data_IF_569463540891
#
_entry.id   IF_569463540891
#
_cell.length_a   1.000
_cell.length_b   1.000
_cell.length_c   1.000
_cell.angle_alpha   90.00
_cell.angle_beta   90.00
_cell.angle_gamma   90.00
#
_symmetry.space_group_name_H-M   'P 1'
#
loop_
_entity.id
_entity.type
_entity.pdbx_description
1 polymer ?
#
# COMPACT_ATOMS: atom_id res chain seq x y z
N UNK A 1 -21.79 -6.45 4.22
CA UNK A 1 -20.16 -5.68 4.60
C UNK A 1 -19.30 -6.06 3.65
N UNK A 2 -18.82 -5.59 3.05
CA UNK A 2 -17.70 -5.45 2.04
C UNK A 2 -16.70 -5.19 2.51
N UNK A 3 -15.45 -5.98 1.89
CA UNK A 3 -13.96 -5.77 2.39
C UNK A 3 -13.17 -5.43 1.78
N UNK A 4 -12.17 -4.85 0.92
CA UNK A 4 -11.57 -4.67 0.14
C UNK A 4 -10.02 -4.79 0.75
N UNK A 5 -9.27 -5.55 -0.13
CA UNK A 5 -7.70 -5.27 0.30
C UNK A 5 -6.71 -4.45 -0.59
N UNK A 6 -6.64 -3.41 0.07
CA UNK A 6 -5.73 -1.96 -0.44
C UNK A 6 -4.18 -2.24 -0.60
N UNK A 7 -3.70 -1.53 0.17
CA UNK A 7 -2.37 -1.24 0.25
C UNK A 7 -2.45 0.05 0.68
N UNK A 8 -0.85 0.11 1.50
CA UNK A 8 -0.44 1.50 2.17
C UNK A 8 -0.01 2.44 0.72
N UNK A 9 0.43 1.79 -0.81
CA UNK A 9 0.42 2.37 -1.95
C UNK A 9 -1.33 2.42 -2.68
N UNK A 10 -2.10 2.24 -1.97
CA UNK A 10 -3.42 3.40 -2.53
C UNK A 10 -3.52 4.70 -2.02
N UNK A 11 -2.19 5.16 -1.09
CA UNK A 11 -2.26 6.21 -0.44
C UNK A 11 -0.50 7.44 -0.60
N UNK A 12 0.29 6.21 -0.79
CA UNK A 12 1.29 6.88 -0.99
C UNK A 12 2.07 6.29 -2.35
N UNK A 13 2.86 6.58 -3.00
CA UNK A 13 3.91 5.91 -3.87
C UNK A 13 5.15 5.42 -3.88
N UNK A 14 5.97 4.65 -4.47
CA UNK A 14 7.23 4.20 -4.57
C UNK A 14 7.68 3.98 -6.41
N UNK A 15 9.04 4.09 -6.63
CA UNK A 15 9.62 4.02 -7.75
C UNK A 15 9.18 3.08 -8.70
N UNK A 16 9.46 2.81 -9.82
CA UNK A 16 8.67 1.87 -10.27
C UNK A 16 7.22 0.77 -10.42
N UNK A 17 6.84 1.85 -9.47
CA UNK A 17 5.36 1.31 -9.11
C UNK A 17 4.24 1.78 -9.54
N UNK A 18 4.55 2.17 -10.73
CA UNK A 18 2.80 3.19 -11.26
C UNK A 18 2.18 2.73 -10.93
N UNK A 19 1.40 1.43 -11.91
CA UNK A 19 0.31 0.60 -12.51
C UNK A 19 -0.24 0.07 -11.53
N UNK A 20 0.95 -0.37 -10.81
CA UNK A 20 0.58 -1.26 -9.49
C UNK A 20 -0.21 -0.39 -7.78
N UNK A 21 0.73 0.88 -7.70
CA UNK A 21 0.48 2.39 -6.82
C UNK A 21 -1.27 2.56 -7.76
N UNK A 22 -1.58 2.96 -8.75
CA UNK A 22 -2.76 3.18 -9.31
C UNK A 22 -3.73 2.68 -9.31
N UNK A 23 -3.46 0.97 -9.41
CA UNK A 23 -4.43 0.08 -9.46
C UNK A 23 -5.09 -0.05 -7.55
N UNK A 24 -4.37 0.49 -6.52
CA UNK A 24 -4.04 0.63 -5.02
C UNK A 24 -5.09 1.83 -4.80
N UNK A 25 -4.92 3.08 -5.63
CA UNK A 25 -5.61 4.35 -5.66
C UNK A 25 -7.66 4.30 -5.97
N UNK A 26 -7.09 3.56 -6.90
CA UNK A 26 -8.20 2.73 -7.42
C UNK A 26 -9.51 2.31 -6.51
N UNK A 27 -8.78 1.39 -5.87
CA UNK A 27 -9.47 0.53 -5.04
C UNK A 27 -9.95 1.63 -3.60
N UNK A 28 -9.14 2.91 -3.24
CA UNK A 28 -9.10 3.28 -2.42
C UNK A 28 -10.41 4.35 -2.91
N UNK A 29 -10.04 5.18 -4.19
CA UNK A 29 -11.21 6.06 -4.67
C UNK A 29 -12.97 5.30 -4.60
N UNK A 30 -12.46 4.15 -4.99
CA UNK A 30 -14.04 3.04 -5.18
C UNK A 30 -14.54 3.06 -3.81
N UNK A 31 -13.73 2.18 -3.03
CA UNK A 31 -14.18 2.21 -1.64
C UNK A 31 -14.81 3.70 -1.34
N UNK A 32 -14.45 4.73 -1.05
CA UNK A 32 -15.28 5.89 -0.85
C UNK A 32 -16.24 6.39 -1.03
N UNK A 33 -16.54 6.39 -2.29
CA UNK A 33 -17.63 6.46 -3.19
C UNK A 33 -18.74 5.58 -3.35
N UNK A 34 -18.30 4.32 -3.07
CA UNK A 34 -19.36 3.13 -2.87
C UNK A 34 -20.09 3.08 -1.52
N UNK A 35 -19.42 3.96 -0.08
CA UNK A 35 -19.82 4.19 1.08
C UNK A 35 -20.88 4.77 0.69
N UNK A 36 -21.13 5.85 -0.27
CA UNK A 36 -22.25 6.59 0.29
C UNK A 36 -23.25 5.84 -0.32
N UNK A 37 -23.17 4.75 -1.37
CA UNK A 37 -24.27 3.80 -2.18
C UNK A 37 -24.57 3.20 -0.84
N UNK A 38 -23.56 2.33 -0.44
CA UNK A 38 -23.79 0.90 0.46
C UNK A 38 -24.52 1.54 1.73
N UNK A 39 -24.14 2.53 2.79
CA UNK A 39 -24.65 3.12 3.41
C UNK A 39 -26.12 3.34 3.18
N UNK A 40 -26.56 3.98 2.56
CA UNK A 40 -27.99 3.96 1.89
C UNK A 40 -28.38 2.73 1.73
N UNK A 41 -28.12 1.64 1.85
CA UNK A 41 -28.50 0.26 1.64
C UNK A 41 -28.92 -0.52 2.91
N UNK A 42 -28.31 0.40 4.17
CA UNK A 42 -27.76 0.31 5.28
C UNK A 42 -26.17 -1.70 5.14
N UNK A 43 -25.76 -0.85 4.56
CA UNK A 43 -24.45 -1.60 4.55
C UNK A 43 -23.40 -1.12 4.69
N UNK A 44 -21.52 -1.83 4.90
CA UNK A 44 -20.72 -1.27 5.24
C UNK A 44 -20.02 -1.73 4.61
N UNK A 45 -18.87 -0.55 4.12
CA UNK A 45 -17.57 -1.03 2.90
C UNK A 45 -16.35 -0.96 4.34
N UNK A 46 -15.85 -1.45 4.09
CA UNK A 46 -14.04 -1.31 4.92
C UNK A 46 -12.65 -1.50 4.03
N UNK A 47 -11.93 -1.04 4.05
CA UNK A 47 -10.67 -1.00 3.32
C UNK A 47 -9.38 -1.73 4.74
N UNK A 48 -8.75 -2.60 3.74
CA UNK A 48 -7.55 -2.83 4.74
C UNK A 48 -6.30 -2.58 3.99
N UNK A 49 -5.80 -1.98 4.39
CA UNK A 49 -4.31 -1.15 3.88
C UNK A 49 -2.84 -1.86 4.29
N UNK A 50 -2.27 -3.02 3.85
CA UNK A 50 -1.60 -3.58 4.55
C UNK A 50 0.10 -2.53 3.84
N UNK A 51 1.37 -2.82 5.03
CA UNK A 51 2.66 -2.60 4.70
C UNK A 51 3.01 -3.77 3.63
N UNK A 52 4.22 -3.59 4.13
CA UNK A 52 4.84 -4.65 3.76
C UNK A 52 4.64 -6.17 4.71
N UNK A 53 3.89 -7.30 4.00
CA UNK A 53 3.86 -8.68 4.48
C UNK A 53 4.37 -9.27 3.76
N UNK A 54 5.20 -10.54 4.73
CA UNK A 54 5.72 -11.78 4.23
C UNK A 54 5.34 -12.46 3.73
N UNK A 55 4.90 -12.71 2.58
CA UNK A 55 4.35 -13.32 2.08
C UNK A 55 4.70 -13.57 0.23
N UNK A 56 3.81 -14.62 -0.58
CA UNK A 56 4.35 -15.21 -1.99
C UNK A 56 3.91 -13.84 -2.82
N UNK A 57 3.69 -12.85 -2.52
CA UNK A 57 3.55 -11.76 -3.21
C UNK A 57 4.54 -11.18 -4.49
N UNK A 58 5.81 -11.07 -3.59
CA UNK A 58 7.12 -10.59 -4.56
C UNK A 58 7.79 -11.89 -5.51
N UNK A 59 7.32 -13.31 -4.57
CA UNK A 59 7.82 -14.08 -5.69
C UNK A 59 6.97 -14.98 -6.50
N UNK A 60 5.92 -14.73 -6.35
CA UNK A 60 4.71 -15.00 -6.98
C UNK A 60 3.57 -14.51 -7.76
N UNK A 61 2.80 -13.63 -7.39
CA UNK A 61 2.03 -12.58 -7.95
C UNK A 61 2.31 -11.33 -8.52
N UNK A 62 3.84 -11.11 -8.10
CA UNK A 62 4.11 -9.54 -8.58
C UNK A 62 4.86 -10.09 -10.04
N UNK A 63 4.42 -9.28 -10.84
CA UNK A 63 5.60 -9.20 -12.37
C UNK A 63 6.20 -7.90 -12.29
N UNK A 64 7.25 -8.01 -12.50
CA UNK A 64 8.26 -6.93 -12.75
C UNK A 64 8.84 -6.95 -14.26
N UNK A 65 8.19 -5.96 -14.98
CA UNK A 65 8.82 -5.89 -16.23
C UNK A 65 9.93 -4.54 -16.18
N UNK A 66 11.10 -5.10 -16.83
CA UNK A 66 12.52 -4.92 -16.80
C UNK A 66 13.09 -5.09 -18.19
N UNK A 67 13.49 -4.18 -18.87
CA UNK A 67 14.18 -4.10 -20.41
C UNK A 67 15.42 -3.56 -20.00
N UNK A 68 16.71 -4.29 -19.98
CA UNK A 68 17.75 -3.51 -19.84
C UNK A 68 18.62 -2.89 -20.96
N UNK A 69 17.47 -2.62 -22.22
CA UNK A 69 18.13 -1.59 -23.18
C UNK A 69 17.97 -0.16 -22.40
N UNK A 70 16.65 -0.25 -21.99
CA UNK A 70 15.92 0.98 -21.21
C UNK A 70 16.91 2.00 -20.42
N UNK A 71 18.46 2.27 -20.67
CA UNK A 71 18.91 2.64 -20.07
C UNK A 71 18.84 4.14 -18.48
N UNK A 72 17.75 4.97 -19.24
CA UNK A 72 17.65 5.97 -18.62
C UNK A 72 16.73 5.42 -16.80
N UNK A 73 16.07 4.08 -17.35
CA UNK A 73 15.40 3.15 -16.01
C UNK A 73 16.30 3.22 -14.77
N UNK A 74 17.74 2.51 -15.89
CA UNK A 74 18.78 1.51 -14.77
C UNK A 74 19.02 2.04 -13.29
N UNK A 75 19.15 3.32 -13.19
CA UNK A 75 19.06 3.55 -11.66
C UNK A 75 18.17 3.72 -11.10
N UNK A 76 16.85 3.77 -11.44
CA UNK A 76 15.43 3.44 -10.50
C UNK A 76 15.88 2.01 -10.29
N UNK A 77 15.67 0.80 -11.67
CA UNK A 77 15.71 -0.72 -11.32
C UNK A 77 16.98 -1.20 -10.01
N UNK A 78 18.70 -0.35 -10.03
CA UNK A 78 19.64 -0.52 -8.91
C UNK A 78 18.64 -0.28 -7.42
N UNK A 79 18.11 0.92 -7.58
CA UNK A 79 17.48 1.50 -6.32
C UNK A 79 16.89 0.32 -6.00
N UNK A 80 15.69 0.30 -6.77
CA UNK A 80 14.39 -0.87 -5.88
C UNK A 80 15.51 -1.87 -5.60
N UNK A 81 16.18 -2.53 -6.34
CA UNK A 81 16.79 -3.66 -6.08
C UNK A 81 17.88 -3.89 -5.26
N UNK A 82 18.21 -2.70 -4.37
CA UNK A 82 19.15 -2.58 -3.00
C UNK A 82 18.11 -2.13 -2.07
N UNK A 83 17.14 -1.98 -1.77
CA UNK A 83 15.68 -1.61 -1.28
C UNK A 83 15.29 -3.01 -1.06
N UNK A 84 15.10 -4.06 -1.59
CA UNK A 84 14.63 -5.63 -2.01
C UNK A 84 14.98 -6.19 -0.15
N UNK A 85 15.96 -6.41 0.03
CA UNK A 85 16.82 -6.99 1.30
C UNK A 85 16.35 -5.80 2.03
N UNK A 86 16.04 -4.90 2.32
CA UNK A 86 15.51 -4.01 3.67
C UNK A 86 13.95 -4.53 3.45
N UNK A 87 12.98 -4.29 2.34
CA UNK A 87 11.63 -4.51 2.41
C UNK A 87 11.61 -5.86 2.87
N UNK A 88 12.09 -6.88 2.79
CA UNK A 88 12.23 -8.60 3.30
C UNK A 88 12.43 -8.20 4.66
N UNK A 89 13.40 -7.92 5.32
CA UNK A 89 13.82 -7.72 6.88
C UNK A 89 12.42 -7.20 7.62
N UNK A 90 11.67 -5.79 7.01
CA UNK A 90 11.01 -4.91 7.09
C UNK A 90 9.46 -5.35 6.91
N UNK A 91 9.45 -6.94 6.60
CA UNK A 91 7.94 -7.24 6.53
C UNK A 91 7.80 -7.76 7.86
N UNK A 92 6.47 -7.93 7.67
CA UNK A 92 5.45 -8.50 8.93
C UNK A 92 4.81 -9.59 8.77
N UNK A 93 4.70 -10.57 9.50
CA UNK A 93 3.84 -11.38 9.32
C UNK A 93 2.35 -11.37 8.69
N UNK A 94 1.53 -12.31 7.86
CA UNK A 94 0.48 -12.31 7.28
C UNK A 94 -0.55 -11.91 8.10
N UNK A 95 -0.35 -12.21 9.97
CA UNK A 95 -1.49 -12.20 10.57
C UNK A 95 -2.01 -10.82 10.80
N UNK A 96 -1.00 -10.12 10.92
CA UNK A 96 -1.26 -8.75 11.58
C UNK A 96 -2.71 -8.35 10.02
N UNK A 97 -2.64 -8.91 8.84
CA UNK A 97 -3.38 -8.40 7.89
C UNK A 97 -4.68 -9.33 8.61
N UNK A 98 -4.79 -10.69 8.74
CA UNK A 98 -5.99 -11.27 8.93
C UNK A 98 -6.71 -10.43 10.21
N UNK A 99 -5.17 -10.21 11.28
CA UNK A 99 -6.50 -9.09 12.86
C UNK A 99 -7.12 -7.88 12.39
N UNK A 100 -6.32 -7.05 11.03
CA UNK A 100 -7.06 -6.34 10.74
C UNK A 100 -8.29 -6.43 10.06
N UNK A 101 -8.28 -7.35 9.41
CA UNK A 101 -9.63 -8.32 8.41
C UNK A 101 -10.69 -8.41 9.60
N UNK A 102 -10.13 -9.04 10.85
CA UNK A 102 -10.90 -9.61 11.88
C UNK A 102 -11.48 -8.21 12.53
N UNK A 103 -10.87 -6.86 12.65
CA UNK A 103 -10.99 -6.18 13.16
C UNK A 103 -12.00 -5.45 12.80
N UNK A 104 -11.70 -5.17 11.41
CA UNK A 104 -12.51 -4.23 10.31
C UNK A 104 -13.99 -5.22 10.54
N UNK A 105 -14.11 -6.66 10.52
CA UNK A 105 -15.40 -6.91 10.54
C UNK A 105 -16.40 -7.07 11.69
N UNK A 106 -15.57 -6.77 12.86
CA UNK A 106 -16.43 -7.12 14.19
C UNK A 106 -16.42 -5.74 15.60
N UNK A 107 -15.77 -5.17 14.99
CA UNK A 107 -15.36 -3.41 15.74
C UNK A 107 -16.85 -2.69 15.38
N UNK A 108 -17.42 -3.16 14.78
CA UNK A 108 -19.28 -2.27 14.52
C UNK A 108 -19.05 -0.93 14.21
N UNK A 109 -17.58 -0.27 14.16
CA UNK A 109 -17.51 0.98 14.45
C UNK A 109 -17.85 1.51 12.56
N UNK A 110 -18.06 2.82 12.27
CA UNK A 110 -17.67 3.68 10.71
C UNK A 110 -16.51 3.78 9.83
N UNK A 111 -15.49 2.95 10.87
CA UNK A 111 -13.93 3.70 10.16
C UNK A 111 -14.13 3.04 8.88
N UNK A 112 -13.53 3.22 7.76
CA UNK A 112 -13.02 3.00 6.43
C UNK A 112 -12.22 2.38 6.37
N UNK A 113 -11.14 2.64 6.66
CA UNK A 113 -9.97 2.38 6.89
C UNK A 113 -9.21 1.59 7.80
N UNK A 114 -8.30 0.43 7.24
CA UNK A 114 -7.62 -0.37 8.70
C UNK A 114 -6.22 0.01 8.07
N UNK A 115 -5.43 0.34 8.51
CA UNK A 115 -3.24 -0.01 8.00
C UNK A 115 -2.86 -1.21 8.99
N UNK A 116 -2.46 -2.32 8.11
CA UNK A 116 -2.60 -3.42 8.48
C UNK A 116 -0.78 -3.44 8.41
N UNK A 117 0.17 -3.71 9.90
CA UNK A 117 0.98 -3.64 10.45
C UNK A 117 1.49 -2.42 11.00
N UNK A 118 2.32 -2.15 11.84
CA UNK A 118 3.41 -1.11 12.34
C UNK A 118 3.64 -0.25 11.39
N UNK A 119 5.18 -1.14 10.60
CA UNK A 119 4.86 -0.14 9.23
C UNK A 119 3.76 0.38 8.46
N UNK A 120 3.19 -0.19 8.32
CA UNK A 120 1.91 0.29 7.37
C UNK A 120 1.49 1.78 8.09
N UNK A 121 1.24 1.91 9.53
CA UNK A 121 0.88 2.68 10.40
C UNK A 121 2.22 3.64 10.61
N UNK A 122 2.91 3.39 10.71
CA UNK A 122 3.75 4.47 10.61
C UNK A 122 4.48 5.32 8.97
N UNK A 123 4.43 5.07 8.26
CA UNK A 123 4.06 5.13 6.23
C UNK A 123 3.49 6.00 6.36
N UNK A 124 1.70 5.81 6.45
CA UNK A 124 1.06 6.66 6.15
C UNK A 124 0.31 8.21 7.26
N UNK A 125 0.97 7.83 8.68
CA UNK A 125 0.98 8.60 9.42
C UNK A 125 2.02 10.02 9.08
N UNK A 126 3.67 9.05 8.25
CA UNK A 126 3.92 10.29 7.49
C UNK A 126 3.71 11.03 6.32
N UNK A 127 3.16 10.10 5.06
CA UNK A 127 2.34 10.71 3.96
C UNK A 127 1.80 11.70 4.48
N UNK A 128 0.32 11.66 5.59
CA UNK A 128 -0.59 12.38 6.10
C UNK A 128 0.11 13.65 6.56
N UNK A 129 1.07 13.84 7.28
CA UNK A 129 2.03 15.04 7.91
C UNK A 129 2.63 15.72 6.94
N UNK A 130 2.90 15.16 5.66
CA UNK A 130 4.00 16.04 4.98
C UNK A 130 2.86 16.25 3.27
N UNK A 131 3.41 17.56 2.88
CA UNK A 131 2.98 18.07 1.68
C UNK A 131 3.68 16.81 0.50
N UNK A 132 3.17 17.17 -0.53
CA UNK A 132 4.30 16.21 -1.75
C UNK A 132 4.78 16.67 -2.21
N UNK A 133 5.65 17.87 -2.23
CA UNK A 133 7.32 18.22 -2.07
C UNK A 133 8.01 17.51 -1.82
N UNK A 134 8.07 17.49 0.19
CA UNK A 134 8.96 16.87 1.21
C UNK A 134 8.37 15.73 0.81
N UNK A 135 7.25 14.70 1.04
CA UNK A 135 7.23 13.29 0.93
C UNK A 135 8.01 12.56 -0.55
N UNK A 136 8.04 13.61 -1.72
CA UNK A 136 8.75 13.27 -2.74
C UNK A 136 10.53 13.31 -2.54
N UNK A 137 10.68 14.64 -1.52
CA UNK A 137 11.76 14.05 -1.34
C UNK A 137 12.77 13.42 -0.55
N UNK A 138 12.02 13.15 0.06
CA UNK A 138 12.37 11.65 1.11
C UNK A 138 12.04 10.74 0.46
N UNK A 139 11.24 10.48 0.07
CA UNK A 139 11.17 9.28 -0.81
C UNK A 139 12.45 8.58 -1.83
N UNK A 140 12.72 9.93 -2.57
CA UNK A 140 14.12 9.78 -3.50
C UNK A 140 15.48 9.61 -2.18
N UNK A 141 15.95 10.27 -1.16
CA UNK A 141 16.70 9.93 -0.27
C UNK A 141 16.60 8.83 0.33
N UNK A 142 15.01 7.99 0.41
CA UNK A 142 14.98 6.86 1.03
C UNK A 142 15.53 5.85 0.25
N UNK A 143 15.21 5.92 -1.36
CA UNK A 143 15.71 4.76 -2.27
C UNK A 143 17.32 5.45 -3.14
N UNK A 144 17.75 6.17 -2.73
CA UNK A 144 19.08 6.91 -2.92
C UNK A 144 19.28 7.41 -4.20
N UNK A 145 17.93 8.21 -4.74
CA UNK A 145 17.73 8.78 -6.00
C UNK A 145 18.11 10.32 -6.23
#
# INVERSE_FOLDING_TARGET
>A
MLINISSIVGRLTYPLGAVYDASKYAIEGFSEAMRFELEAMGAKIKVIEPGLIASDFGSRSMQFAHDPSLEAYQPLVNAMGSMAAKFTEMAEPAEVVAEAVWKAATDGSDTLRYPAGQAAIAALADRDALDDLTFYAKTKERFGL
#
